data_IF_898309073172
#
_entry.id   IF_898309073172
#
_cell.length_a   1.000
_cell.length_b   1.000
_cell.length_c   1.000
_cell.angle_alpha   90.00
_cell.angle_beta   90.00
_cell.angle_gamma   90.00
#
_symmetry.space_group_name_H-M   'P 1'
#
loop_
_entity.id
_entity.type
_entity.pdbx_description
1 polymer ?
#
# COMPACT_ATOMS: atom_id res chain seq x y z
N UNK A 1 -11.22 -58.34 -5.10
CA UNK A 1 -10.68 -57.31 -6.70
C UNK A 1 -11.15 -55.86 -6.65
N UNK A 2 -13.09 -55.97 -6.23
CA UNK A 2 -13.75 -54.79 -6.45
C UNK A 2 -13.49 -53.17 -5.39
N UNK A 3 -13.13 -54.13 -4.24
CA UNK A 3 -12.56 -52.94 -3.22
C UNK A 3 -11.41 -51.94 -3.56
N UNK A 4 -10.61 -52.41 -4.09
CA UNK A 4 -9.15 -52.03 -4.42
C UNK A 4 -9.73 -50.99 -5.57
N UNK A 5 -10.52 -51.03 -6.55
CA UNK A 5 -11.46 -50.62 -7.66
C UNK A 5 -12.03 -48.83 -7.28
N UNK A 6 -12.98 -49.04 -6.08
CA UNK A 6 -13.98 -48.28 -5.43
C UNK A 6 -12.46 -47.05 -4.68
N UNK A 7 -11.42 -47.42 -4.24
CA UNK A 7 -10.45 -46.73 -3.36
C UNK A 7 -9.45 -46.22 -4.47
N UNK A 8 -9.09 -46.74 -5.40
CA UNK A 8 -8.68 -46.26 -6.67
C UNK A 8 -9.39 -44.44 -6.98
N UNK A 9 -10.81 -44.93 -7.04
CA UNK A 9 -11.82 -44.05 -7.65
C UNK A 9 -11.96 -42.57 -6.72
N UNK A 10 -12.50 -43.08 -5.49
CA UNK A 10 -12.03 -41.91 -4.17
C UNK A 10 -10.96 -41.34 -4.33
N UNK A 11 -9.91 -41.68 -4.04
CA UNK A 11 -8.57 -41.19 -4.04
C UNK A 11 -8.11 -40.30 -5.50
N UNK A 12 -8.75 -40.45 -6.63
CA UNK A 12 -8.65 -39.60 -7.76
C UNK A 12 -9.69 -38.66 -7.02
N UNK A 13 -10.67 -39.08 -6.77
CA UNK A 13 -11.89 -38.29 -7.01
C UNK A 13 -11.21 -37.26 -5.68
N UNK A 14 -10.69 -37.25 -4.58
CA UNK A 14 -10.51 -36.66 -3.20
C UNK A 14 -9.45 -35.64 -3.50
N UNK A 15 -8.73 -36.03 -4.52
CA UNK A 15 -7.19 -35.28 -5.32
C UNK A 15 -7.96 -34.52 -6.21
N UNK A 16 -8.36 -34.43 -6.96
CA UNK A 16 -9.75 -33.66 -8.16
C UNK A 16 -10.20 -32.67 -7.65
N UNK A 17 -10.96 -32.69 -6.36
CA UNK A 17 -11.22 -31.92 -5.28
C UNK A 17 -10.35 -30.59 -4.67
N UNK A 18 -9.34 -31.29 -4.13
CA UNK A 18 -7.92 -30.43 -3.16
C UNK A 18 -7.56 -29.89 -4.84
N UNK A 19 -7.13 -29.91 -5.73
CA UNK A 19 -7.01 -29.48 -6.97
C UNK A 19 -7.93 -28.35 -7.53
N UNK A 20 -8.88 -28.12 -7.50
CA UNK A 20 -9.86 -27.67 -7.65
C UNK A 20 -10.12 -26.20 -6.84
N UNK A 21 -10.23 -27.00 -5.41
CA UNK A 21 -10.62 -25.97 -3.80
C UNK A 21 -8.80 -25.23 -4.24
N UNK A 22 -7.88 -25.51 -4.66
CA UNK A 22 -6.57 -24.52 -4.29
C UNK A 22 -6.72 -23.45 -5.74
N UNK A 23 -7.15 -24.13 -7.11
CA UNK A 23 -7.39 -23.27 -7.74
C UNK A 23 -8.03 -22.15 -7.47
N UNK A 24 -9.36 -22.28 -7.19
CA UNK A 24 -10.09 -21.62 -6.66
C UNK A 24 -9.67 -20.19 -5.71
N UNK A 25 -9.39 -20.86 -4.70
CA UNK A 25 -8.66 -20.11 -3.82
C UNK A 25 -7.87 -19.14 -4.22
N UNK A 26 -6.64 -19.72 -5.54
CA UNK A 26 -5.48 -18.66 -6.10
C UNK A 26 -6.10 -18.16 -6.80
N UNK A 27 -7.00 -18.23 -7.66
CA UNK A 27 -7.67 -16.79 -8.30
C UNK A 27 -8.49 -16.06 -7.44
N UNK A 28 -9.01 -16.56 -6.20
CA UNK A 28 -9.85 -15.39 -5.59
C UNK A 28 -8.81 -14.28 -4.76
N UNK A 29 -7.43 -14.85 -4.77
CA UNK A 29 -6.70 -14.04 -3.42
C UNK A 29 -6.18 -12.96 -4.77
N UNK A 30 -5.60 -13.48 -5.86
CA UNK A 30 -5.01 -12.47 -7.23
C UNK A 30 -6.13 -11.43 -7.47
N UNK A 31 -7.26 -11.75 -7.35
CA UNK A 31 -8.11 -10.80 -8.03
C UNK A 31 -8.12 -9.52 -6.62
N UNK A 32 -8.60 -9.63 -5.44
CA UNK A 32 -8.75 -8.95 -4.42
C UNK A 32 -7.82 -7.56 -4.71
N UNK A 33 -6.67 -7.42 -5.17
CA UNK A 33 -5.40 -7.19 -4.85
C UNK A 33 -5.68 -5.56 -5.12
N UNK A 34 -6.49 -5.26 -6.47
CA UNK A 34 -6.39 -3.96 -7.02
C UNK A 34 -7.68 -2.98 -5.82
N UNK A 35 -8.40 -3.80 -5.57
CA UNK A 35 -9.55 -2.96 -4.79
C UNK A 35 -8.99 -2.27 -3.79
N UNK A 36 -7.91 -3.37 -2.98
CA UNK A 36 -7.96 -3.06 -1.60
C UNK A 36 -6.60 -2.04 -2.28
N UNK A 37 -5.18 -2.51 -2.90
CA UNK A 37 -4.90 -1.33 -3.18
C UNK A 37 -4.92 0.06 -3.79
N UNK A 38 -5.79 0.11 -4.37
CA UNK A 38 -6.67 1.24 -4.68
C UNK A 38 -6.94 1.79 -3.19
N UNK A 39 -7.71 1.27 -2.38
CA UNK A 39 -8.10 2.07 -0.97
C UNK A 39 -7.19 2.21 -0.60
N UNK A 40 -6.13 1.48 -0.17
CA UNK A 40 -4.75 1.73 0.24
C UNK A 40 -3.98 2.81 -0.22
N UNK A 41 -3.95 2.80 -1.90
CA UNK A 41 -3.44 4.00 -2.37
C UNK A 41 -4.04 5.95 -1.57
N UNK A 42 -5.11 6.01 -1.81
CA UNK A 42 -6.05 6.84 -1.40
C UNK A 42 -5.94 6.85 0.19
N UNK A 43 -5.83 6.12 1.05
CA UNK A 43 -5.13 6.41 2.56
C UNK A 43 -4.00 6.58 2.47
N UNK A 44 -2.72 6.26 1.79
CA UNK A 44 -1.71 6.56 1.62
C UNK A 44 -1.43 8.44 1.17
N UNK A 45 -2.27 8.78 0.19
CA UNK A 45 -1.82 10.18 -0.54
C UNK A 45 -2.72 11.24 0.38
N UNK A 46 -4.16 10.66 1.27
CA UNK A 46 -4.45 11.75 2.15
C UNK A 46 -3.39 11.65 3.54
N UNK A 47 -2.81 10.50 3.53
CA UNK A 47 -1.96 10.68 5.55
C UNK A 47 -0.81 11.49 4.77
N UNK A 48 -0.03 11.62 3.58
CA UNK A 48 1.19 12.40 2.82
C UNK A 48 0.60 13.69 2.94
N UNK A 49 -0.86 14.34 2.37
CA UNK A 49 -1.05 15.16 2.43
C UNK A 49 -1.36 16.19 4.04
N UNK A 50 -1.93 14.99 4.35
CA UNK A 50 -1.91 15.64 5.98
C UNK A 50 -0.78 15.91 6.68
N UNK A 51 -0.04 14.96 6.41
CA UNK A 51 1.58 15.36 6.90
C UNK A 51 2.23 16.64 6.39
N UNK A 52 2.26 16.41 4.78
CA UNK A 52 2.31 17.94 4.33
C UNK A 52 1.95 19.14 5.24
N UNK A 53 0.08 19.38 5.52
CA UNK A 53 0.00 20.19 6.22
C UNK A 53 0.24 20.35 7.43
N UNK A 54 0.41 19.25 8.12
CA UNK A 54 1.24 19.43 9.32
C UNK A 54 2.12 19.85 9.34
N UNK A 55 3.64 19.47 8.73
CA UNK A 55 5.06 20.12 8.39
C UNK A 55 4.47 21.85 8.18
N UNK A 56 3.64 22.16 7.43
CA UNK A 56 3.01 23.92 6.93
C UNK A 56 2.87 24.31 8.41
N UNK A 57 2.01 23.87 9.25
CA UNK A 57 1.34 24.09 10.71
C UNK A 57 2.53 24.31 11.64
N UNK A 58 3.25 23.37 11.58
CA UNK A 58 4.34 23.68 12.68
C UNK A 58 6.22 24.53 12.02
N UNK A 59 5.66 24.57 10.72
CA UNK A 59 7.19 25.19 10.21
C UNK A 59 7.25 26.44 9.86
N UNK A 60 5.41 27.07 9.54
CA UNK A 60 5.22 27.55 8.50
C UNK A 60 5.37 27.71 7.12
N UNK A 61 5.86 27.15 6.59
CA UNK A 61 6.80 26.70 5.53
C UNK A 61 6.16 25.52 5.11
N UNK A 62 6.23 24.90 3.11
CA UNK A 62 6.24 23.79 2.83
C UNK A 62 7.21 22.79 3.24
N UNK A 63 7.26 21.99 2.86
CA UNK A 63 8.76 21.15 2.93
C UNK A 63 9.51 20.90 1.57
N UNK A 64 10.63 21.13 1.70
CA UNK A 64 11.50 21.34 0.14
C UNK A 64 10.89 19.58 -0.75
N UNK A 65 11.05 18.59 -0.10
CA UNK A 65 10.92 17.30 -0.29
C UNK A 65 9.74 16.58 0.61
N UNK A 66 9.37 15.66 -0.27
CA UNK A 66 8.60 14.79 0.67
C UNK A 66 9.83 13.64 1.79
N UNK A 67 11.19 13.58 1.05
CA UNK A 67 11.72 12.98 2.23
C UNK A 67 11.49 13.67 3.70
N UNK A 68 11.58 15.04 3.50
CA UNK A 68 11.47 15.50 4.89
C UNK A 68 10.69 14.43 6.05
N UNK A 69 9.56 14.25 5.49
CA UNK A 69 8.12 13.91 6.43
C UNK A 69 8.42 12.95 6.40
N UNK A 70 9.01 11.52 6.07
CA UNK A 70 9.37 10.43 6.50
C UNK A 70 10.71 10.29 7.43
N UNK A 71 12.11 11.64 7.41
CA UNK A 71 13.25 11.74 8.18
C UNK A 71 12.76 12.71 8.99
N UNK A 72 12.15 13.73 9.32
CA UNK A 72 12.20 14.52 10.33
C UNK A 72 11.22 14.11 11.26
N UNK A 73 11.33 14.63 12.49
CA UNK A 73 10.93 14.63 13.73
C UNK A 73 10.05 15.97 14.10
N UNK A 74 8.62 15.93 14.78
CA UNK A 74 8.39 17.22 15.29
C UNK A 74 8.24 16.64 17.14
N UNK A 75 8.30 17.53 17.81
CA UNK A 75 8.12 17.36 19.30
C UNK A 75 6.64 17.97 19.67
N UNK A 76 5.75 17.17 20.36
CA UNK A 76 5.15 16.88 20.89
C UNK A 76 4.95 16.68 22.69
N UNK A 77 4.52 17.76 23.60
CA UNK A 77 4.91 17.54 24.81
C UNK A 77 6.33 16.83 24.53
N UNK A 78 6.37 16.06 25.40
CA UNK A 78 7.91 15.80 26.19
C UNK A 78 8.04 14.21 24.50
N UNK A 79 7.39 14.23 23.61
CA UNK A 79 7.51 12.97 22.88
C UNK A 79 7.88 13.71 21.19
N UNK A 80 8.79 13.14 20.35
CA UNK A 80 9.37 13.17 19.30
C UNK A 80 8.34 12.18 18.64
N UNK A 81 7.81 12.46 16.95
CA UNK A 81 7.45 11.45 16.02
C UNK A 81 7.58 12.17 14.88
N UNK A 82 7.90 11.20 13.72
CA UNK A 82 7.91 11.78 12.79
C UNK A 82 6.44 11.81 11.88
N UNK A 83 6.46 13.12 11.00
CA UNK A 83 5.48 13.60 10.09
C UNK A 83 4.35 12.88 9.51
N UNK A 84 5.69 11.99 9.26
CA UNK A 84 5.03 10.88 8.07
C UNK A 84 4.67 9.23 8.39
N UNK A 85 4.42 8.42 9.41
CA UNK A 85 4.59 6.89 8.92
C UNK A 85 3.67 6.02 8.66
N UNK A 86 3.87 4.72 8.72
CA UNK A 86 3.00 3.99 7.92
C UNK A 86 3.01 4.04 6.44
N UNK A 87 3.39 4.57 6.01
CA UNK A 87 3.75 4.47 4.51
C UNK A 87 5.27 3.66 4.01
N UNK A 88 5.04 2.93 2.64
CA UNK A 88 6.69 2.39 2.48
C UNK A 88 7.31 3.54 1.55
N UNK A 89 8.74 3.36 1.89
CA UNK A 89 10.05 4.27 1.48
C UNK A 89 10.50 3.31 0.63
N UNK A 90 11.26 4.31 -0.97
CA UNK A 90 12.17 3.64 -1.09
C UNK A 90 13.61 3.42 -0.58
N UNK A 91 14.24 3.10 -1.53
CA UNK A 91 15.92 3.19 -0.80
C UNK A 91 16.64 4.73 -0.26
N UNK A 92 16.09 5.43 -1.24
CA UNK A 92 16.61 6.67 -0.94
C UNK A 92 15.70 7.81 0.58
N UNK A 93 14.40 7.24 0.90
CA UNK A 93 13.58 7.43 1.85
C UNK A 93 12.30 8.40 1.03
N UNK A 94 11.95 8.37 0.23
CA UNK A 94 11.34 9.06 -0.77
C UNK A 94 9.74 7.78 -0.45
N UNK A 95 8.72 8.60 -0.01
CA UNK A 95 7.70 7.72 0.40
C UNK A 95 7.18 7.22 -1.35
N UNK A 96 6.84 5.93 -1.61
CA UNK A 96 6.30 5.56 -2.68
C UNK A 96 4.94 4.96 -1.70
N UNK A 97 3.60 4.72 -3.09
CA UNK A 97 2.86 4.35 -3.58
C UNK A 97 2.23 2.96 -2.97
N UNK A 98 1.33 2.29 -2.87
CA UNK A 98 0.72 0.93 -2.85
C UNK A 98 1.28 0.37 -3.82
N UNK A 99 1.15 0.74 -5.33
CA UNK A 99 1.67 0.25 -6.64
C UNK A 99 3.50 0.09 -6.38
N UNK A 100 3.76 0.78 -5.62
CA UNK A 100 5.42 0.99 -5.81
C UNK A 100 6.20 2.22 -6.22
N UNK A 101 4.76 3.22 -6.67
CA UNK A 101 5.53 4.76 -7.65
C UNK A 101 5.53 5.55 -6.31
N UNK A 102 6.81 6.25 -6.49
CA UNK A 102 7.23 7.33 -6.02
C UNK A 102 5.92 8.67 -6.09
N UNK A 103 5.33 9.14 -4.90
CA UNK A 103 4.77 10.54 -5.06
C UNK A 103 5.46 11.56 -5.85
N UNK A 104 4.47 12.24 -6.47
CA UNK A 104 4.91 13.50 -7.08
C UNK A 104 4.51 14.71 -6.18
N UNK A 105 5.24 15.79 -6.27
CA UNK A 105 5.19 16.91 -5.34
C UNK A 105 5.58 17.72 -5.71
N UNK A 106 4.40 18.94 -5.24
CA UNK A 106 5.08 20.34 -5.47
C UNK A 106 5.59 21.22 -4.81
N UNK A 107 6.68 21.84 -4.19
CA UNK A 107 7.13 22.51 -3.10
C UNK A 107 6.67 24.06 -2.91
N UNK A 108 6.02 24.60 -4.22
CA UNK A 108 5.31 25.84 -3.86
C UNK A 108 3.65 25.48 -3.83
N UNK A 109 3.18 24.97 -4.32
CA UNK A 109 1.89 24.69 -3.74
C UNK A 109 1.04 23.82 -2.34
N UNK A 110 2.40 22.76 -2.06
CA UNK A 110 1.76 21.60 -1.48
C UNK A 110 1.60 20.84 -1.75
N UNK A 111 0.97 20.88 -3.30
CA UNK A 111 0.26 19.66 -3.80
C UNK A 111 1.01 18.35 -3.69
N UNK A 112 0.47 16.99 -3.68
CA UNK A 112 0.88 15.44 -3.77
C UNK A 112 -0.09 15.27 -4.40
N UNK A 113 0.64 14.47 -5.52
CA UNK A 113 0.03 13.38 -6.17
C UNK A 113 0.08 12.04 -6.10
N UNK A 114 -0.30 11.27 -6.97
CA UNK A 114 0.38 9.94 -7.07
C UNK A 114 0.85 9.56 -8.88
N UNK A 115 2.44 8.69 -8.94
CA UNK A 115 2.64 8.76 -10.36
C UNK A 115 1.93 7.63 -11.09
N UNK A 116 0.99 6.82 -10.25
CA UNK A 116 0.26 5.86 -10.47
C UNK A 116 -0.79 5.95 -11.91
N UNK A 117 -0.79 5.20 -12.56
CA UNK A 117 -1.82 5.95 -14.31
C UNK A 117 -3.29 5.73 -13.50
N UNK A 118 -4.00 6.97 -14.18
CA UNK A 118 -5.40 6.89 -13.45
C UNK A 118 -5.85 7.41 -11.89
N UNK A 119 -5.01 7.66 -11.31
CA UNK A 119 -5.00 8.30 -9.56
C UNK A 119 -4.27 9.38 -9.73
N UNK A 120 -4.01 10.26 -10.47
CA UNK A 120 -3.14 11.40 -10.73
C UNK A 120 -3.88 12.68 -9.60
N UNK A 121 -5.18 12.16 -9.98
CA UNK A 121 -6.16 13.62 -9.80
C UNK A 121 -6.68 13.74 -8.14
N UNK A 122 -6.86 12.44 -7.48
CA UNK A 122 -7.27 12.01 -6.24
C UNK A 122 -6.50 12.65 -5.52
#
# INVERSE_FOLDING_TARGET
METNKKRRVEVVLTILLVVIALVVFGLRVFSTNKADQEQALIAELKSVRTSVQLYLTMNKAFPADLKVLTTQKYQIGNKQRLYLTGVQVDANNNPIDSFGNAFSFNPSTGEVFSSTKGYESW
#
